data_IF_583624556552
#
_entry.id   IF_583624556552
#
_cell.length_a   1.000
_cell.length_b   1.000
_cell.length_c   1.000
_cell.angle_alpha   90.00
_cell.angle_beta   90.00
_cell.angle_gamma   90.00
#
_symmetry.space_group_name_H-M   'P 1'
#
loop_
_entity.id
_entity.type
_entity.pdbx_description
1 polymer ?
#
# COMPACT_ATOMS: atom_id res chain seq x y z
N UNK A 1 -5.60 -2.68 22.64
CA UNK A 1 -5.23 -1.30 22.56
C UNK A 1 -4.32 -0.67 21.53
N UNK A 2 -2.65 -1.14 21.48
CA UNK A 2 -1.71 -0.71 20.58
C UNK A 2 -2.15 -1.52 19.39
N UNK A 3 -2.03 -2.92 19.38
CA UNK A 3 -2.41 -3.45 18.22
C UNK A 3 -3.41 -2.87 17.45
N UNK A 4 -4.33 -2.64 17.83
CA UNK A 4 -5.68 -2.15 17.27
C UNK A 4 -5.47 -0.93 17.04
N UNK A 5 -4.54 -0.19 17.68
CA UNK A 5 -3.99 1.12 17.01
C UNK A 5 -3.20 1.02 16.07
N UNK A 6 -2.28 0.10 15.72
CA UNK A 6 -1.37 0.19 14.75
C UNK A 6 -2.07 -0.87 13.58
N UNK A 7 -3.35 -1.92 13.64
CA UNK A 7 -4.12 -1.76 12.90
C UNK A 7 -4.69 -0.67 12.10
N UNK A 8 -5.79 0.16 12.61
CA UNK A 8 -6.07 0.86 12.03
C UNK A 8 -5.14 1.92 11.54
N UNK A 9 -3.87 2.25 12.32
CA UNK A 9 -2.76 3.48 10.92
C UNK A 9 -2.54 2.58 10.08
N UNK A 10 -2.49 1.11 9.93
CA UNK A 10 -1.74 0.82 8.90
C UNK A 10 -3.17 0.61 7.92
N UNK A 11 -4.62 0.61 8.06
CA UNK A 11 -5.47 0.79 7.32
C UNK A 11 -5.72 2.27 6.83
N UNK A 12 -5.55 2.98 7.39
CA UNK A 12 -5.50 4.41 6.92
C UNK A 12 -4.22 4.63 5.94
N UNK A 13 -3.51 4.17 6.39
CA UNK A 13 -1.83 4.21 5.13
C UNK A 13 -2.83 3.29 3.65
N UNK A 14 -3.36 2.25 3.94
CA UNK A 14 -3.77 1.51 2.90
C UNK A 14 -4.78 2.21 1.61
N UNK A 15 -5.40 2.54 2.93
CA UNK A 15 -7.40 3.47 2.30
C UNK A 15 -6.58 4.76 1.45
N UNK A 16 -5.37 5.45 2.30
CA UNK A 16 -5.24 6.79 1.32
C UNK A 16 -4.43 6.85 0.03
N UNK A 17 -3.75 5.49 -0.26
CA UNK A 17 -3.18 4.86 -0.89
C UNK A 17 -3.94 3.89 -1.95
N UNK A 18 -4.86 3.56 -2.07
CA UNK A 18 -6.00 3.23 -2.73
C UNK A 18 -6.90 3.96 -3.15
N UNK A 19 -7.09 5.30 -3.03
CA UNK A 19 -7.69 6.60 -3.59
C UNK A 19 -6.89 6.95 -4.07
N UNK A 20 -5.62 7.32 -3.65
CA UNK A 20 -4.78 7.91 -4.63
C UNK A 20 -4.57 7.02 -6.07
N UNK A 21 -4.51 6.26 -5.87
CA UNK A 21 -4.11 4.65 -7.43
C UNK A 21 -5.25 4.87 -7.82
N UNK A 22 -6.62 4.98 -7.39
CA UNK A 22 -7.78 4.47 -7.98
C UNK A 22 -8.13 6.37 -8.91
N UNK A 23 -7.43 7.36 -8.29
CA UNK A 23 -7.40 8.53 -8.95
C UNK A 23 -7.01 8.77 -10.06
N UNK A 24 -5.66 8.38 -9.57
CA UNK A 24 -4.48 8.40 -11.05
C UNK A 24 -5.04 7.32 -12.55
N UNK A 25 -5.21 6.11 -12.05
CA UNK A 25 -5.81 5.06 -12.61
C UNK A 25 -6.75 5.87 -13.36
N UNK A 26 -7.90 6.52 -13.05
CA UNK A 26 -9.54 6.93 -13.59
C UNK A 26 -9.14 8.18 -14.38
N UNK A 27 -8.14 8.64 -13.76
CA UNK A 27 -7.81 10.44 -14.43
C UNK A 27 -7.34 9.43 -16.11
N UNK A 28 -5.58 8.86 -15.73
CA UNK A 28 -4.99 8.54 -16.67
C UNK A 28 -6.05 7.60 -17.81
N UNK A 29 -7.13 6.81 -17.44
CA UNK A 29 -7.67 5.87 -18.46
C UNK A 29 -8.61 6.54 -18.97
N UNK A 30 -9.63 7.76 -18.32
CA UNK A 30 -10.73 8.74 -18.99
C UNK A 30 -10.01 9.63 -20.11
N UNK A 31 -8.63 10.07 -19.62
CA UNK A 31 -7.54 10.61 -20.84
C UNK A 31 -7.32 9.58 -22.04
N UNK A 32 -6.89 8.35 -21.70
CA UNK A 32 -6.52 7.30 -22.51
C UNK A 32 -7.62 7.34 -23.70
N UNK A 33 -9.07 7.02 -23.38
CA UNK A 33 -9.90 6.45 -24.01
C UNK A 33 -10.23 7.79 -24.95
N UNK A 34 -10.51 8.90 -23.98
CA UNK A 34 -10.65 10.01 -25.27
C UNK A 34 -9.94 10.61 -25.93
N UNK A 35 -8.20 10.94 -25.55
CA UNK A 35 -7.58 10.62 -27.04
C UNK A 35 -7.42 9.82 -27.98
N UNK A 36 -7.71 8.13 -27.92
CA UNK A 36 -8.02 7.05 -28.80
C UNK A 36 -9.15 7.47 -29.52
N UNK A 37 -10.30 7.66 -28.89
CA UNK A 37 -11.45 8.48 -29.82
C UNK A 37 -10.97 9.96 -30.76
N UNK A 38 -10.47 10.69 -29.90
CA UNK A 38 -10.04 12.16 -30.76
C UNK A 38 -8.72 11.69 -32.11
N UNK A 39 -8.23 10.29 -31.83
CA UNK A 39 -7.74 9.86 -33.07
C UNK A 39 -8.30 9.06 -34.28
N UNK A 40 -9.58 8.90 -34.00
CA UNK A 40 -10.19 8.58 -35.41
C UNK A 40 -10.70 9.70 -35.92
N UNK A 41 -10.73 11.12 -35.54
CA UNK A 41 -11.21 12.05 -36.23
C UNK A 41 -10.33 13.36 -36.68
N UNK A 42 -9.18 13.12 -36.12
CA UNK A 42 -8.11 14.22 -36.04
C UNK A 42 -7.08 13.70 -36.71
N UNK A 43 -5.91 12.84 -35.77
CA UNK A 43 -4.69 12.72 -36.30
C UNK A 43 -4.13 11.07 -35.36
N UNK A 44 -3.79 10.25 -36.47
CA UNK A 44 -3.45 9.27 -36.00
C UNK A 44 -2.53 8.92 -34.80
N UNK A 45 -1.50 9.95 -34.65
CA UNK A 45 -0.60 10.15 -33.65
C UNK A 45 -0.89 10.09 -31.92
N UNK A 46 -2.61 10.83 -32.34
CA UNK A 46 -3.29 10.64 -30.63
C UNK A 46 -2.98 9.23 -30.51
N UNK A 47 -3.18 8.05 -31.02
CA UNK A 47 -3.03 6.60 -30.59
C UNK A 47 -2.06 6.04 -29.69
N UNK A 48 -0.14 6.55 -30.44
CA UNK A 48 0.27 6.82 -29.05
C UNK A 48 0.23 7.20 -28.21
N UNK A 49 0.46 8.83 -28.32
CA UNK A 49 -0.16 9.81 -26.78
C UNK A 49 -1.04 8.87 -25.68
N UNK A 50 -2.28 7.94 -26.05
CA UNK A 50 -2.96 7.27 -25.43
C UNK A 50 -2.65 5.91 -24.59
N UNK A 51 -1.34 5.59 -25.39
CA UNK A 51 -0.68 4.34 -25.08
C UNK A 51 0.05 4.79 -24.20
N UNK A 52 0.46 6.06 -24.29
CA UNK A 52 1.65 6.43 -23.15
C UNK A 52 0.93 7.46 -22.13
N UNK A 53 -0.06 7.93 -22.20
CA UNK A 53 -1.19 7.98 -20.72
C UNK A 53 -1.49 6.55 -20.18
N UNK A 54 -1.63 5.61 -20.45
CA UNK A 54 -2.16 4.82 -19.54
C UNK A 54 -0.96 4.17 -19.22
N UNK A 55 0.24 3.55 -19.83
CA UNK A 55 1.37 3.60 -19.21
C UNK A 55 1.82 4.56 -18.06
N UNK A 56 1.84 5.44 -18.42
CA UNK A 56 2.50 6.44 -17.26
C UNK A 56 1.26 6.33 -16.22
N UNK A 57 -0.03 5.96 -16.15
CA UNK A 57 -1.31 5.64 -15.21
C UNK A 57 -0.45 4.58 -14.52
N UNK A 58 -0.13 3.60 -15.03
CA UNK A 58 0.57 2.18 -14.50
C UNK A 58 1.41 2.65 -13.86
N UNK A 59 2.83 3.19 -14.11
CA UNK A 59 3.89 3.74 -13.23
C UNK A 59 3.86 4.39 -12.36
N UNK A 60 2.69 5.21 -12.34
CA UNK A 60 2.72 6.13 -10.75
C UNK A 60 1.59 5.51 -9.69
N UNK A 61 0.62 4.66 -10.77
CA UNK A 61 -0.11 3.64 -9.69
C UNK A 61 1.41 2.68 -9.00
N UNK A 62 1.69 2.17 -9.43
CA UNK A 62 3.20 1.29 -8.57
C UNK A 62 3.70 2.11 -7.87
N UNK A 63 4.41 3.46 -8.32
CA UNK A 63 4.89 3.86 -7.24
C UNK A 63 4.03 4.29 -5.98
N UNK A 64 2.79 4.76 -6.36
CA UNK A 64 2.23 4.89 -4.91
C UNK A 64 2.08 3.62 -4.52
N UNK A 65 1.93 2.68 -4.96
CA UNK A 65 1.64 1.67 -4.15
C UNK A 65 3.25 1.02 -3.37
N UNK A 66 4.84 1.02 -3.93
CA UNK A 66 5.74 1.49 -3.48
C UNK A 66 6.21 2.19 -2.04
N UNK A 67 5.54 3.60 -2.51
CA UNK A 67 5.63 4.16 -1.53
C UNK A 67 4.65 4.12 -0.03
N UNK A 68 3.33 3.28 -0.02
CA UNK A 68 2.79 2.71 0.98
C UNK A 68 3.05 1.72 1.42
N UNK A 69 4.00 0.95 0.90
CA UNK A 69 4.46 -0.56 1.69
C UNK A 69 5.81 -0.14 2.19
N UNK A 70 6.73 1.09 1.53
CA UNK A 70 7.60 1.58 2.55
C UNK A 70 7.45 2.57 3.69
N UNK A 71 6.26 3.16 3.46
CA UNK A 71 5.49 3.95 5.14
C UNK A 71 5.40 2.62 5.92
N UNK A 72 4.45 1.71 5.74
CA UNK A 72 3.82 0.65 6.45
C UNK A 72 4.94 -0.16 7.11
N UNK A 73 6.06 -0.39 6.61
CA UNK A 73 7.63 -1.17 6.66
C UNK A 73 8.30 0.13 7.91
N UNK A 74 8.38 1.28 7.53
CA UNK A 74 9.15 1.75 8.69
C UNK A 74 7.95 2.47 9.55
N UNK A 75 7.09 2.11 9.52
CA UNK A 75 5.96 2.46 10.94
C UNK A 75 6.34 1.19 11.72
N UNK A 76 5.82 -0.13 11.52
CA UNK A 76 6.06 -1.47 12.12
C UNK A 76 7.54 -1.49 12.15
N UNK A 77 8.49 -1.03 11.75
CA UNK A 77 9.95 -1.28 12.37
C UNK A 77 10.07 0.09 13.40
N UNK A 78 9.05 0.69 14.02
CA UNK A 78 9.21 1.96 14.89
C UNK A 78 8.12 2.17 15.41
N UNK A 79 7.18 1.22 15.60
CA UNK A 79 5.82 1.06 16.42
C UNK A 79 5.85 1.93 17.68
N UNK A 80 7.20 1.78 18.49
CA UNK A 80 7.50 1.73 20.03
C UNK A 80 7.92 3.47 20.15
N UNK A 81 8.54 4.41 18.68
CA UNK A 81 8.68 5.60 18.91
C UNK A 81 7.45 6.53 18.38
N UNK A 82 6.22 5.97 17.90
CA UNK A 82 5.10 7.06 17.90
C UNK A 82 4.89 7.17 19.84
N UNK A 83 3.95 8.62 19.56
CA UNK A 83 3.88 9.12 21.19
C UNK A 83 2.72 8.75 21.49
N UNK A 84 1.46 8.03 20.81
CA UNK A 84 0.67 7.10 21.09
C UNK A 84 1.30 5.69 21.49
N UNK A 85 1.88 5.30 21.28
CA UNK A 85 2.69 4.20 22.04
C UNK A 85 3.36 4.16 23.21
N UNK A 86 4.42 5.49 23.20
CA UNK A 86 4.69 5.99 24.78
C UNK A 86 4.04 6.32 25.47
N UNK A 87 2.34 6.70 25.45
CA UNK A 87 1.57 7.10 26.10
C UNK A 87 1.07 6.16 26.56
N UNK A 88 0.87 5.06 25.61
CA UNK A 88 0.08 3.57 26.53
C UNK A 88 1.05 2.95 27.19
N UNK A 89 2.76 3.03 27.21
CA UNK A 89 3.46 2.02 27.70
C UNK A 89 3.41 3.18 28.88
N UNK A 90 3.34 4.60 29.26
CA UNK A 90 3.25 5.04 29.96
C UNK A 90 2.18 4.79 30.95
N UNK A 91 0.67 4.59 30.70
CA UNK A 91 -0.25 4.43 31.33
C UNK A 91 -0.06 2.51 31.78
N UNK A 92 0.79 1.90 31.34
CA UNK A 92 0.75 0.98 31.51
C UNK A 92 1.34 0.91 32.97
N UNK A 93 2.03 1.58 33.51
CA UNK A 93 3.10 2.19 34.59
C UNK A 93 1.96 2.25 35.81
N UNK A 94 0.13 2.67 35.43
CA UNK A 94 -0.41 3.17 36.52
C UNK A 94 -1.37 2.10 36.87
N UNK A 95 -1.33 0.87 36.19
CA UNK A 95 -1.72 -0.18 36.60
C UNK A 95 -1.12 -1.46 37.82
N UNK A 96 -0.07 -0.92 38.34
CA UNK A 96 1.13 -1.33 39.00
C UNK A 96 -0.23 -1.61 39.97
N UNK A 97 0.30 -2.50 40.85
CA UNK A 97 0.01 -2.59 42.80
C UNK A 97 0.76 -1.68 42.98
N UNK A 98 0.14 -1.03 44.70
CA UNK A 98 0.94 0.31 44.71
C UNK A 98 2.44 -0.19 45.26
N UNK A 99 2.34 -1.28 46.17
CA UNK A 99 3.27 -2.24 46.78
C UNK A 99 4.35 -2.59 45.76
N UNK A 100 4.02 -3.04 44.96
CA UNK A 100 5.06 -3.96 44.05
C UNK A 100 6.27 -2.64 43.21
N UNK A 101 5.00 -1.60 42.83
CA UNK A 101 5.79 -0.52 42.17
C UNK A 101 6.57 0.17 43.10
N UNK A 102 6.59 0.24 44.20
CA UNK A 102 7.31 0.90 45.07
C UNK A 102 8.32 -0.67 45.28
N UNK A 103 8.53 -1.38 45.43
CA UNK A 103 9.54 -2.82 45.28
C UNK A 103 10.58 -2.67 44.26
N UNK A 104 9.81 -2.40 43.29
CA UNK A 104 10.62 -2.14 41.58
C UNK A 104 11.27 -0.93 42.14
N UNK A 105 10.42 0.33 42.43
CA UNK A 105 11.20 1.71 42.61
C UNK A 105 12.55 1.61 43.09
N UNK A 106 12.36 0.76 43.97
CA UNK A 106 14.48 0.23 44.98
C UNK A 106 14.94 -0.41 44.26
N UNK A 107 14.25 -1.05 43.28
CA UNK A 107 15.49 -2.34 42.47
C UNK A 107 16.05 -1.59 40.91
N UNK A 108 17.22 -1.56 41.56
CA UNK A 108 18.08 -1.48 39.90
C UNK A 108 17.38 -1.86 38.64
N UNK A 109 16.76 -1.19 38.00
CA UNK A 109 16.83 -1.25 36.44
C UNK A 109 17.15 -2.63 35.63
N UNK A 110 17.83 -3.33 35.92
CA UNK A 110 17.98 -4.22 35.23
C UNK A 110 17.94 -5.08 34.38
N UNK A 111 16.13 -5.54 34.69
CA UNK A 111 15.32 -6.40 33.96
C UNK A 111 14.20 -5.03 33.42
N UNK A 112 13.78 -5.46 31.85
CA UNK A 112 12.33 -4.73 31.38
C UNK A 112 11.31 -5.38 31.93
N UNK A 113 10.68 -4.57 32.33
CA UNK A 113 9.49 -4.42 32.88
C UNK A 113 8.73 -5.92 32.59
N UNK A 114 8.34 -7.03 33.15
CA UNK A 114 8.09 -7.90 32.31
C UNK A 114 6.03 -7.82 31.85
N UNK A 115 5.19 -7.02 32.05
CA UNK A 115 4.14 -6.40 31.40
C UNK A 115 4.07 -5.62 30.48
N UNK A 116 5.33 -4.63 30.23
CA UNK A 116 6.16 -4.38 28.81
C UNK A 116 6.53 -4.98 27.81
N UNK A 117 7.54 -6.27 28.50
CA UNK A 117 7.74 -7.23 27.56
C UNK A 117 6.88 -8.14 27.66
N UNK A 118 5.74 -8.75 28.20
CA UNK A 118 4.41 -9.74 27.59
C UNK A 118 3.86 -8.89 26.23
N UNK A 119 3.56 -7.00 26.07
CA UNK A 119 2.82 -6.45 25.92
C UNK A 119 4.17 -6.32 23.76
N UNK A 120 5.29 -6.49 24.28
CA UNK A 120 6.18 -5.99 23.40
C UNK A 120 5.91 -7.48 22.10
N UNK A 121 6.10 -8.61 23.36
CA UNK A 121 5.78 -10.00 22.77
C UNK A 121 4.73 -10.17 21.72
N UNK A 122 3.28 -10.07 22.12
CA UNK A 122 2.25 -9.63 21.94
C UNK A 122 2.20 -8.83 20.07
N UNK A 123 2.94 -7.43 20.66
CA UNK A 123 3.05 -6.75 18.97
C UNK A 123 3.95 -7.36 18.09
N UNK A 124 5.09 -8.26 18.95
CA UNK A 124 6.30 -8.97 17.71
C UNK A 124 5.35 -10.00 17.10
N UNK A 125 4.45 -10.73 17.78
CA UNK A 125 3.17 -11.89 17.38
C UNK A 125 2.55 -11.21 16.37
N UNK A 126 2.12 -9.89 16.31
CA UNK A 126 0.88 -9.79 15.34
C UNK A 126 2.01 -8.94 14.58
N UNK A 127 3.01 -8.77 14.36
CA UNK A 127 3.96 -8.55 12.97
C UNK A 127 3.57 -9.51 11.50
N UNK A 128 3.41 -10.70 12.25
CA UNK A 128 3.23 -11.51 11.23
C UNK A 128 1.62 -11.71 10.53
N UNK A 129 0.89 -10.70 11.13
CA UNK A 129 -0.76 -10.89 10.79
C UNK A 129 -0.56 -9.45 9.85
N UNK A 130 0.09 -8.60 10.44
CA UNK A 130 0.43 -6.92 9.33
C UNK A 130 1.18 -7.73 8.55
N UNK A 131 1.97 -8.50 8.41
CA UNK A 131 2.26 -8.98 6.86
C UNK A 131 1.84 -9.37 6.07
N UNK A 132 0.90 -10.17 6.57
CA UNK A 132 -0.61 -10.74 5.73
C UNK A 132 -1.22 -9.59 5.28
N UNK A 133 -1.47 -8.59 5.86
CA UNK A 133 -2.36 -6.92 5.85
C UNK A 133 -1.93 -6.41 4.40
N UNK A 134 0.02 -6.67 4.22
CA UNK A 134 0.82 -6.00 3.31
C UNK A 134 0.63 -6.70 2.06
N UNK A 135 0.33 -8.29 2.74
CA UNK A 135 0.42 -9.02 1.08
C UNK A 135 -1.20 -8.51 -0.12
N UNK A 136 -2.12 -8.78 1.37
CA UNK A 136 -3.49 -8.76 0.94
C UNK A 136 -3.32 -6.96 0.15
N UNK A 137 -2.78 -5.74 0.22
CA UNK A 137 -3.03 -5.25 -0.04
C UNK A 137 -2.11 -5.13 -1.86
N UNK A 138 -1.17 -5.56 -1.79
CA UNK A 138 -0.23 -5.84 -2.57
C UNK A 138 -0.98 -6.70 -3.71
N UNK A 139 -2.15 -7.47 -3.59
CA UNK A 139 -2.51 -8.72 -4.31
C UNK A 139 -4.17 -7.40 -4.97
N UNK A 140 -4.52 -6.89 -3.88
CA UNK A 140 -5.93 -5.73 -4.16
C UNK A 140 -5.83 -4.56 -5.26
N UNK A 141 -4.46 -4.05 -5.15
CA UNK A 141 -3.81 -2.74 -5.80
C UNK A 141 -3.60 -3.73 -7.54
N UNK A 142 -2.66 -5.15 -7.20
CA UNK A 142 -2.45 -5.77 -8.65
C UNK A 142 -3.50 -5.85 -8.89
N UNK A 143 -4.92 -6.49 -8.84
CA UNK A 143 -6.48 -6.67 -9.26
C UNK A 143 -6.92 -5.54 -9.81
N UNK A 144 -6.61 -4.19 -8.86
CA UNK A 144 -7.71 -3.03 -9.34
C UNK A 144 -6.50 -2.57 -10.59
N UNK A 145 -5.30 -2.41 -11.08
CA UNK A 145 -4.37 -2.14 -11.95
C UNK A 145 -4.81 -3.10 -12.90
N UNK A 146 -4.80 -4.24 -13.31
CA UNK A 146 -5.10 -5.37 -14.07
C UNK A 146 -6.39 -4.87 -14.72
N UNK A 147 -7.38 -5.46 -13.46
CA UNK A 147 -8.73 -5.09 -14.05
C UNK A 147 -9.00 -3.45 -14.78
N UNK A 148 -8.63 -2.63 -14.75
CA UNK A 148 -8.51 -1.62 -14.90
C UNK A 148 -7.95 -1.47 -16.40
N UNK A 149 -7.25 -1.90 -16.63
CA UNK A 149 -6.03 -1.98 -17.80
C UNK A 149 -6.63 -3.21 -18.84
N UNK A 150 -7.28 -4.02 -18.28
CA UNK A 150 -8.35 -4.80 -19.05
C UNK A 150 -8.85 -3.97 -19.63
N UNK A 151 -10.34 -3.57 -18.67
CA UNK A 151 -11.71 -2.50 -18.82
C UNK A 151 -11.09 -1.81 -19.57
N UNK A 152 -9.83 -0.70 -20.14
CA UNK A 152 -9.90 0.36 -20.83
C UNK A 152 -9.11 -0.22 -22.60
N UNK A 153 -7.98 -1.40 -22.77
CA UNK A 153 -7.95 -2.13 -23.50
C UNK A 153 -8.88 -2.87 -24.56
N UNK A 154 -10.28 -2.96 -23.60
CA UNK A 154 -11.40 -2.81 -24.63
C UNK A 154 -11.55 -2.41 -25.65
N UNK A 155 -12.11 -0.88 -25.00
CA UNK A 155 -12.23 0.58 -26.38
C UNK A 155 -11.56 0.53 -27.20
N UNK A 156 -10.28 0.77 -26.77
CA UNK A 156 -9.33 0.67 -27.94
C UNK A 156 -9.21 -0.46 -28.41
N UNK A 157 -9.62 -1.66 -28.54
CA UNK A 157 -9.68 -2.62 -29.50
C UNK A 157 -10.69 -2.14 -30.42
N UNK A 158 -12.17 -1.79 -29.85
CA UNK A 158 -13.10 -1.40 -30.72
C UNK A 158 -12.33 -0.22 -31.91
N UNK A 159 -12.02 0.92 -30.93
CA UNK A 159 -11.71 2.14 -32.00
C UNK A 159 -10.14 1.88 -33.05
N UNK A 160 -9.05 1.44 -32.60
CA UNK A 160 -8.00 1.34 -33.14
C UNK A 160 -8.52 0.05 -34.17
N UNK A 161 -8.26 -1.11 -33.87
CA UNK A 161 -8.26 -2.14 -34.60
C UNK A 161 -7.54 -3.14 -34.04
N UNK A 162 -5.79 -2.05 -33.81
CA UNK A 162 -4.59 -2.18 -33.37
C UNK A 162 -4.37 -3.56 -32.09
N UNK A 163 -4.57 -5.04 -32.70
CA UNK A 163 -4.56 -5.73 -31.75
C UNK A 163 -2.45 -5.97 -31.53
N UNK A 164 -2.29 -5.25 -31.97
CA UNK A 164 -0.51 -4.97 -31.84
C UNK A 164 -0.46 -4.41 -30.60
N UNK A 165 -1.29 -3.15 -30.51
CA UNK A 165 -0.95 -2.21 -29.27
C UNK A 165 -1.44 -2.29 -28.01
N UNK A 166 -2.70 -3.54 -28.25
CA UNK A 166 -2.90 -4.09 -27.31
C UNK A 166 -2.31 -4.84 -26.61
N UNK A 167 -1.68 -5.78 -27.50
CA UNK A 167 -0.78 -6.93 -26.53
C UNK A 167 0.82 -6.33 -26.06
N UNK A 168 1.13 -4.80 -26.71
CA UNK A 168 1.99 -4.31 -25.97
C UNK A 168 1.38 -3.66 -24.58
N UNK A 169 0.60 -3.08 -24.08
CA UNK A 169 -0.22 -2.87 -23.33
C UNK A 169 0.22 -3.76 -22.05
N UNK A 170 -1.04 -5.14 -22.55
CA UNK A 170 -1.07 -6.61 -21.54
C UNK A 170 0.60 -6.75 -21.42
N UNK A 171 0.91 -6.73 -22.22
CA UNK A 171 2.58 -7.22 -21.76
C UNK A 171 3.57 -6.22 -21.21
N UNK A 172 3.38 -5.15 -20.99
CA UNK A 172 3.53 -4.01 -20.06
C UNK A 172 3.30 -4.43 -18.94
N UNK A 173 1.90 -3.94 -18.86
CA UNK A 173 1.23 -4.88 -17.39
C UNK A 173 1.49 -5.75 -16.78
N UNK A 174 1.64 -7.48 -17.50
CA UNK A 174 2.31 -8.53 -17.13
C UNK A 174 3.88 -8.41 -16.53
N UNK A 175 4.20 -7.80 -17.39
CA UNK A 175 6.17 -7.43 -17.16
C UNK A 175 6.15 -6.47 -15.58
N UNK A 176 5.37 -5.97 -15.50
CA UNK A 176 5.59 -4.96 -14.60
C UNK A 176 5.04 -5.64 -13.17
N UNK A 177 4.45 -7.01 -13.02
CA UNK A 177 4.03 -7.66 -12.38
C UNK A 177 4.25 -8.78 -12.65
N UNK A 178 5.39 -8.85 -13.48
CA UNK A 178 6.16 -10.26 -13.44
C UNK A 178 7.28 -10.27 -12.21
N UNK A 179 7.11 -11.32 -11.67
CA UNK A 179 7.65 -11.97 -10.07
C UNK A 179 9.10 -10.80 -10.47
N UNK A 180 9.35 -10.11 -9.70
CA UNK A 180 10.49 -9.60 -8.51
C UNK A 180 11.04 -10.83 -7.73
N UNK A 181 11.17 -11.64 -8.02
CA UNK A 181 11.79 -12.95 -7.36
C UNK A 181 13.11 -12.66 -7.56
N UNK A 182 13.27 -11.50 -6.42
CA UNK A 182 14.96 -11.35 -6.26
C UNK A 182 14.72 -11.64 -4.68
N UNK A 183 15.36 -12.98 -4.01
CA UNK A 183 16.03 -12.71 -3.07
C UNK A 183 15.66 -12.26 -1.94
#
# INVERSE_FOLDING_TARGET
>A
MLAEYVAQRVALIQERAYHRLVVILSATSMSSVMMSGLALFFEPAFKYLSLALLALGVLLSRRVLRNAEEKIRKFMANVEREAMARRYFATLKEYYNPIDYLTKLYAEPTIEDPIIAAEKKKIRASTYLFSQSITALRAKNRLVITITALTISIPHLVLNKDIIAIGVILLIVILLFRKRSWV
#
